data_IF_394852346074
#
_entry.id   IF_394852346074
#
_cell.length_a   1.000
_cell.length_b   1.000
_cell.length_c   1.000
_cell.angle_alpha   90.00
_cell.angle_beta   90.00
_cell.angle_gamma   90.00
#
_symmetry.space_group_name_H-M   'P 1'
#
loop_
_entity.id
_entity.type
_entity.pdbx_description
1 polymer ?
#
# COMPACT_ATOMS: atom_id res chain seq x y z
N UNK A 1 -2.44 7.88 -8.89
CA UNK A 1 -2.08 8.94 -7.92
C UNK A 1 -1.01 8.25 -6.60
N UNK A 2 -1.24 7.12 -6.24
CA UNK A 2 -0.82 6.16 -4.84
C UNK A 2 0.81 6.03 -5.40
N UNK A 3 1.24 6.07 -6.52
CA UNK A 3 2.74 5.90 -7.09
C UNK A 3 3.17 7.10 -7.38
N UNK A 4 2.68 8.18 -7.22
CA UNK A 4 2.98 9.94 -7.40
C UNK A 4 3.56 10.38 -5.98
N UNK A 5 2.04 9.80 -4.97
CA UNK A 5 2.57 10.53 -3.48
C UNK A 5 4.01 9.29 -2.97
N UNK A 6 4.03 7.92 -3.66
CA UNK A 6 5.49 6.98 -3.00
C UNK A 6 6.31 7.88 -3.28
N UNK A 7 6.59 8.35 -5.13
CA UNK A 7 7.55 8.91 -5.16
C UNK A 7 7.92 10.22 -4.55
N UNK A 8 7.40 11.15 -3.46
CA UNK A 8 7.46 12.37 -2.60
C UNK A 8 7.51 12.18 -2.11
N UNK A 9 6.99 10.93 -1.26
CA UNK A 9 7.49 10.63 0.38
C UNK A 9 8.78 9.77 0.10
N UNK A 10 9.40 9.36 -1.13
CA UNK A 10 11.01 9.04 -1.08
C UNK A 10 11.82 10.37 -0.87
N UNK A 11 11.84 11.35 -1.06
CA UNK A 11 12.00 12.65 -0.91
C UNK A 11 12.26 13.32 0.00
N UNK A 12 11.40 12.81 1.38
CA UNK A 12 10.91 13.68 2.69
C UNK A 12 11.81 12.51 3.87
N UNK A 13 13.16 13.60 4.38
CA UNK A 13 13.15 12.96 5.92
C UNK A 13 12.01 13.15 6.91
N UNK A 14 12.86 12.66 8.01
CA UNK A 14 12.20 12.97 9.42
C UNK A 14 10.75 12.34 9.70
N UNK A 15 10.33 11.23 8.59
CA UNK A 15 8.95 10.47 8.64
C UNK A 15 8.76 9.27 9.09
N UNK A 16 7.79 8.59 9.53
CA UNK A 16 7.56 7.31 9.51
C UNK A 16 6.37 6.85 8.46
N UNK A 17 6.20 6.62 7.73
CA UNK A 17 5.17 6.12 6.72
C UNK A 17 4.74 4.24 6.72
N UNK A 18 3.75 4.00 7.45
CA UNK A 18 3.22 2.88 7.58
C UNK A 18 2.22 2.52 5.95
N UNK A 19 2.69 1.86 5.72
CA UNK A 19 1.48 1.39 4.27
C UNK A 19 0.60 0.44 4.46
N UNK A 20 -0.72 0.38 4.34
CA UNK A 20 -1.97 -0.18 4.03
C UNK A 20 -2.28 -0.84 2.82
N UNK A 21 -1.95 -1.79 2.27
CA UNK A 21 -2.68 -2.23 0.64
C UNK A 21 -3.65 -2.20 0.68
N UNK A 22 -4.54 -1.51 -0.25
CA UNK A 22 -5.95 -1.43 0.08
C UNK A 22 -6.52 -2.07 -1.44
N UNK A 23 -6.36 -3.30 -1.84
CA UNK A 23 -7.09 -3.77 -2.76
C UNK A 23 -8.46 -3.48 -3.67
N UNK A 24 -8.55 -1.95 -4.05
CA UNK A 24 -10.00 -1.94 -4.03
C UNK A 24 -9.78 -1.70 -6.24
N UNK A 25 -9.10 -1.22 -6.55
CA UNK A 25 -8.99 -1.04 -8.03
C UNK A 25 -9.45 -2.12 -8.68
N UNK A 26 -9.48 -3.07 -8.49
CA UNK A 26 -8.81 -4.34 -10.13
C UNK A 26 -8.35 -5.71 -9.63
N UNK A 27 -8.95 -6.96 -9.57
CA UNK A 27 -9.02 -7.76 -9.13
C UNK A 27 -7.66 -8.60 -9.20
N UNK A 28 -6.62 -7.74 -10.09
CA UNK A 28 -5.58 -8.08 -10.23
C UNK A 28 -3.86 -7.57 -9.06
N UNK A 29 -5.11 -6.24 -8.67
CA UNK A 29 -4.28 -5.73 -7.38
C UNK A 29 -4.51 -6.28 -6.51
N UNK A 30 -5.06 -7.35 -5.88
CA UNK A 30 -5.12 -8.61 -5.06
C UNK A 30 -3.70 -9.51 -4.99
N UNK A 31 -3.59 -9.94 -6.46
CA UNK A 31 -2.36 -10.78 -6.53
C UNK A 31 -1.17 -10.06 -6.09
N UNK A 32 -0.95 -8.84 -6.99
CA UNK A 32 0.47 -7.85 -7.03
C UNK A 32 0.91 -7.53 -5.41
N UNK A 33 -0.50 -7.18 -4.71
CA UNK A 33 -0.15 -6.43 -3.28
C UNK A 33 0.61 -8.32 -2.62
N UNK A 34 -0.09 -9.27 -2.51
CA UNK A 34 0.06 -10.68 -2.39
C UNK A 34 1.42 -10.06 -2.49
N UNK A 35 2.22 -10.37 -3.84
CA UNK A 35 3.24 -10.98 -4.38
C UNK A 35 4.23 -9.58 -3.34
N UNK A 36 4.37 -9.05 -3.04
CA UNK A 36 4.47 -7.69 -2.40
C UNK A 36 5.01 -8.10 -0.73
N UNK A 37 3.68 -8.06 -0.05
CA UNK A 37 3.47 -8.72 0.90
C UNK A 37 4.31 -10.15 1.06
N UNK A 38 4.38 -10.99 0.70
CA UNK A 38 5.02 -12.67 0.73
C UNK A 38 6.92 -12.22 0.25
N UNK A 39 6.62 -11.13 -0.09
CA UNK A 39 8.50 -11.04 -0.47
C UNK A 39 9.28 -10.61 0.96
N UNK A 40 10.55 -11.49 0.91
CA UNK A 40 11.65 -11.46 1.69
C UNK A 40 12.04 -10.25 2.18
N UNK A 41 11.96 -9.19 1.67
CA UNK A 41 12.21 -7.84 1.82
C UNK A 41 11.17 -7.02 0.97
N UNK A 42 9.78 -6.98 1.53
CA UNK A 42 8.41 -6.26 1.73
C UNK A 42 8.95 -4.32 1.69
N UNK A 43 9.34 -4.09 1.99
CA UNK A 43 9.58 -2.75 1.89
C UNK A 43 10.37 -2.36 0.90
N UNK A 44 11.30 -3.28 -0.01
CA UNK A 44 11.88 -3.10 -0.99
C UNK A 44 10.99 -3.48 -2.10
N UNK A 45 10.46 -4.60 -2.19
CA UNK A 45 9.53 -5.33 -3.13
C UNK A 45 8.26 -3.82 -3.33
N UNK A 46 7.64 -3.54 -2.47
CA UNK A 46 6.88 -1.93 -2.73
C UNK A 46 7.73 -1.06 -3.08
N UNK A 47 8.64 -0.59 -3.23
CA UNK A 47 9.37 0.47 -3.79
C UNK A 47 9.79 0.16 -4.85
N UNK A 48 10.33 -1.09 -4.95
CA UNK A 48 10.21 -1.23 -6.32
C UNK A 48 9.20 -1.36 -7.54
N UNK A 49 7.78 -1.80 -7.11
CA UNK A 49 6.91 -1.47 -7.72
C UNK A 49 6.51 -0.30 -7.85
N UNK A 50 6.40 0.80 -6.59
CA UNK A 50 5.91 2.01 -6.95
C UNK A 50 6.59 3.14 -7.26
N UNK A 51 7.96 3.15 -7.42
CA UNK A 51 8.67 3.64 -7.85
C UNK A 51 9.44 3.56 -9.00
N UNK A 52 9.52 2.51 -9.11
CA UNK A 52 10.69 1.72 -10.26
C UNK A 52 10.02 1.09 -11.19
N UNK A 53 8.60 0.73 -10.78
CA UNK A 53 7.83 -0.09 -11.79
C UNK A 53 7.75 -1.50 -11.76
N UNK A 54 8.65 -2.30 -10.77
CA UNK A 54 9.31 -3.15 -11.05
C UNK A 54 8.46 -4.49 -10.14
N UNK A 55 7.80 -5.14 -11.22
CA UNK A 55 7.12 -6.15 -10.28
C UNK A 55 7.61 -7.26 -9.31
N UNK A 56 7.25 -7.32 -8.37
CA UNK A 56 7.50 -8.51 -7.42
C UNK A 56 7.35 -9.55 -7.49
N UNK A 57 7.85 -10.94 -7.60
CA UNK A 57 8.17 -12.50 -7.84
C UNK A 57 6.29 -12.86 -7.35
N UNK A 58 6.21 -13.83 -8.00
CA UNK A 58 4.76 -14.55 -7.69
C UNK A 58 5.10 -14.92 -5.91
N UNK A 59 4.38 -14.52 -5.17
CA UNK A 59 4.50 -15.28 -3.69
C UNK A 59 3.85 -16.45 -3.58
N UNK A 60 4.50 -17.50 -2.77
CA UNK A 60 3.94 -18.77 -2.39
C UNK A 60 2.91 -19.13 -2.31
N UNK A 61 2.22 -20.19 -2.93
CA UNK A 61 0.56 -20.56 -2.79
C UNK A 61 0.14 -20.49 -0.94
N UNK A 62 1.21 -20.64 0.27
CA UNK A 62 0.50 -20.86 1.60
C UNK A 62 0.81 -19.00 1.95
N UNK A 63 1.26 -18.29 1.13
CA UNK A 63 1.33 -17.11 1.97
C UNK A 63 0.08 -16.76 2.99
N UNK A 64 0.40 -16.21 3.87
CA UNK A 64 -0.86 -15.06 4.25
C UNK A 64 -0.82 -13.70 4.44
N UNK A 65 -2.04 -13.36 4.21
CA UNK A 65 -1.28 -11.50 4.07
C UNK A 65 -2.90 -10.99 4.75
N UNK A 66 -3.18 -9.77 5.52
CA UNK A 66 -3.99 -8.89 6.24
C UNK A 66 -4.81 -8.72 4.97
N UNK A 67 -4.94 -8.72 4.02
CA UNK A 67 -5.80 -7.77 2.74
C UNK A 67 -7.30 -8.25 3.22
N UNK A 68 -8.04 -8.84 3.92
CA UNK A 68 -9.13 -8.89 4.30
C UNK A 68 -9.28 -7.56 5.61
N UNK A 69 -8.57 -8.22 6.32
CA UNK A 69 -8.35 -7.22 7.55
C UNK A 69 -8.26 -5.43 7.33
N UNK A 70 -7.44 -5.44 6.28
CA UNK A 70 -7.06 -3.65 5.70
C UNK A 70 -8.27 -3.18 5.27
N UNK A 71 -9.32 -4.60 4.16
CA UNK A 71 -9.88 -3.88 4.02
C UNK A 71 -11.45 -3.94 4.58
N UNK A 72 -11.68 -4.47 5.36
CA UNK A 72 -12.50 -4.24 6.21
C UNK A 72 -12.52 -3.43 6.79
N UNK A 73 -11.04 -2.70 7.35
CA UNK A 73 -10.94 -1.32 8.32
C UNK A 73 -11.21 -0.18 7.33
N UNK A 74 -10.70 -0.24 6.08
CA UNK A 74 -10.63 0.80 5.10
C UNK A 74 -12.43 1.18 5.19
N UNK A 75 -13.10 0.03 5.29
CA UNK A 75 -14.75 0.08 5.21
C UNK A 75 -15.22 0.65 6.34
N UNK A 76 -14.72 0.81 7.22
CA UNK A 76 -15.10 1.09 8.84
C UNK A 76 -14.98 2.38 8.60
N UNK A 77 -14.21 2.97 8.44
CA UNK A 77 -12.77 4.12 8.21
C UNK A 77 -13.75 5.18 6.57
N UNK A 78 -14.71 4.20 6.12
CA UNK A 78 -15.12 4.81 4.77
C UNK A 78 -14.20 5.32 3.75
N UNK A 79 -12.99 4.69 3.94
CA UNK A 79 -11.75 4.77 2.48
C UNK A 79 -12.59 4.35 1.06
N UNK A 80 -12.46 5.36 0.37
CA UNK A 80 -13.81 5.28 -0.76
C UNK A 80 -12.92 5.54 -1.65
N UNK A 81 -11.08 5.95 -1.66
CA UNK A 81 -10.02 5.83 -2.91
C UNK A 81 -8.80 6.26 -2.57
N UNK A 82 -7.59 5.52 -2.84
CA UNK A 82 -6.14 5.60 -2.50
C UNK A 82 -5.32 6.81 -3.36
N UNK A 83 -4.74 7.20 -2.85
CA UNK A 83 -4.10 7.00 -1.07
C UNK A 83 -5.32 7.89 -0.45
N UNK A 84 -5.28 7.29 0.58
CA UNK A 84 -6.02 8.12 2.02
C UNK A 84 -5.16 7.95 3.04
N UNK A 85 -4.90 9.27 3.58
CA UNK A 85 -3.75 9.78 4.60
C UNK A 85 -4.08 9.84 6.21
N UNK A 86 -3.83 9.09 6.78
CA UNK A 86 -4.04 9.31 8.39
C UNK A 86 -2.74 9.96 8.86
N UNK A 87 -2.96 11.02 9.87
CA UNK A 87 -1.97 11.11 10.87
C UNK A 87 -2.07 10.96 12.04
N UNK A 88 -0.90 11.08 12.93
CA UNK A 88 -0.46 10.33 13.94
C UNK A 88 -1.76 10.93 15.11
N UNK A 89 -2.41 12.28 14.98
CA UNK A 89 -3.39 12.63 15.67
C UNK A 89 -4.80 12.60 15.04
N UNK A 90 -4.72 11.30 14.20
CA UNK A 90 -6.41 10.91 14.06
C UNK A 90 -6.61 11.51 12.68
N UNK A 91 -6.68 12.40 12.09
CA UNK A 91 -7.01 13.42 10.71
C UNK A 91 -6.83 12.40 9.93
N UNK A 92 -7.73 13.24 9.03
CA UNK A 92 -7.53 12.29 7.66
C UNK A 92 -7.27 13.64 6.48
N UNK A 93 -6.75 13.00 5.41
CA UNK A 93 -6.87 13.94 4.11
C UNK A 93 -7.19 12.82 3.36
N UNK A 94 -7.87 12.91 2.54
CA UNK A 94 -8.70 12.45 0.90
C UNK A 94 -7.51 12.63 0.26
N UNK A 95 -6.69 11.44 -0.67
CA UNK A 95 -5.44 11.88 -1.75
C UNK A 95 -4.11 12.20 -1.50
N UNK A 96 -3.35 12.29 -2.64
CA UNK A 96 -2.36 12.66 -2.78
C UNK A 96 -2.57 14.50 -2.51
N UNK A 97 -1.90 15.42 -2.11
CA UNK A 97 -1.74 16.60 -2.03
C UNK A 97 -0.22 17.24 -2.36
#
# INVERSE_FOLDING_TARGET
YCKQFRKTLAGMDNITVYTFMYNILSDDSTAKSKNIWCSSDRNKAWDDWMVHGKSASTAPANCLTPHDKVLALGQKLRVTGTPAIFFSDGTRIPGAV
#
